data_IF_257443382536
#
_entry.id   IF_257443382536
#
_cell.length_a   1.000
_cell.length_b   1.000
_cell.length_c   1.000
_cell.angle_alpha   90.00
_cell.angle_beta   90.00
_cell.angle_gamma   90.00
#
_symmetry.space_group_name_H-M   'P 1'
#
loop_
_entity.id
_entity.type
_entity.pdbx_description
1 polymer ?
#
# COMPACT_ATOMS: atom_id res chain seq x y z
N UNK A 1 -49.28 16.71 -14.62
CA UNK A 1 -48.77 15.00 -14.10
C UNK A 1 -47.46 15.41 -14.01
N UNK A 2 -46.98 15.40 -12.75
CA UNK A 2 -45.93 15.73 -11.99
C UNK A 2 -45.06 14.36 -11.84
N UNK A 3 -44.09 13.62 -13.00
CA UNK A 3 -43.99 12.27 -12.36
C UNK A 3 -42.35 13.06 -11.31
N UNK A 4 -42.36 12.29 -10.24
CA UNK A 4 -41.54 12.25 -9.01
C UNK A 4 -40.61 11.65 -9.69
N UNK A 5 -39.24 12.01 -9.97
CA UNK A 5 -37.97 11.36 -9.64
C UNK A 5 -37.84 10.41 -8.60
N UNK A 6 -38.08 9.43 -8.83
CA UNK A 6 -37.59 8.69 -7.74
C UNK A 6 -36.00 8.35 -7.37
N UNK A 7 -35.44 8.07 -6.29
CA UNK A 7 -34.65 7.67 -6.35
C UNK A 7 -34.48 6.47 -6.43
N UNK A 8 -34.01 5.83 -7.06
CA UNK A 8 -33.48 4.54 -6.63
C UNK A 8 -32.34 4.32 -6.98
N UNK A 9 -30.92 4.39 -6.38
CA UNK A 9 -29.65 4.55 -6.32
C UNK A 9 -28.75 3.96 -5.31
N UNK A 10 -29.42 4.40 -4.28
CA UNK A 10 -28.44 3.73 -3.18
C UNK A 10 -29.01 2.47 -2.52
N UNK A 11 -29.86 2.15 -2.30
CA UNK A 11 -29.84 0.61 -2.37
C UNK A 11 -29.64 -0.14 -2.99
N UNK A 12 -29.59 -0.31 -4.51
CA UNK A 12 -28.92 -1.15 -5.08
C UNK A 12 -27.33 -1.29 -5.12
N UNK A 13 -26.67 0.06 -4.95
CA UNK A 13 -24.97 0.16 -4.81
C UNK A 13 -24.95 -1.01 -3.72
N UNK A 14 -25.22 -0.52 -2.48
CA UNK A 14 -25.17 -0.96 -1.13
C UNK A 14 -25.49 -2.85 -1.20
N UNK A 15 -26.53 -3.05 -1.96
CA UNK A 15 -26.15 -4.12 -2.29
C UNK A 15 -25.71 -5.05 -3.14
N UNK A 16 -24.63 -4.22 -3.89
CA UNK A 16 -23.83 -5.27 -4.72
C UNK A 16 -22.59 -5.22 -4.06
N UNK A 17 -22.39 -4.44 -3.23
CA UNK A 17 -21.23 -3.88 -2.92
C UNK A 17 -21.07 -4.71 -1.09
N UNK A 18 -22.42 -5.36 -0.32
CA UNK A 18 -22.38 -5.94 0.77
C UNK A 18 -21.37 -6.56 1.15
N UNK A 19 -20.52 -7.92 0.29
CA UNK A 19 -19.36 -8.33 1.02
C UNK A 19 -17.87 -7.36 1.07
N UNK A 20 -17.63 -6.34 0.25
CA UNK A 20 -16.91 -5.82 0.86
C UNK A 20 -17.21 -4.69 1.48
N UNK A 21 -18.46 -4.03 1.98
CA UNK A 21 -19.13 -3.33 3.41
C UNK A 21 -18.46 -4.57 4.37
N UNK A 22 -19.08 -5.44 4.41
CA UNK A 22 -19.00 -6.63 5.48
C UNK A 22 -17.50 -6.44 5.81
N UNK A 23 -16.74 -6.62 4.86
CA UNK A 23 -15.26 -6.59 5.11
C UNK A 23 -14.67 -5.15 5.53
N UNK A 24 -14.23 -4.10 5.08
CA UNK A 24 -14.38 -3.29 5.29
C UNK A 24 -14.72 -3.33 6.69
N UNK A 25 -15.69 -3.28 7.45
CA UNK A 25 -16.73 -2.82 8.85
C UNK A 25 -15.87 -3.71 9.67
N UNK A 26 -15.44 -5.24 9.31
CA UNK A 26 -15.11 -5.99 10.01
C UNK A 26 -13.39 -6.05 10.11
N UNK A 27 -12.28 -5.34 9.57
CA UNK A 27 -11.44 -4.37 9.75
C UNK A 27 -11.64 -3.21 10.74
N UNK A 28 -12.59 -2.44 10.47
CA UNK A 28 -12.79 -1.41 11.21
C UNK A 28 -13.02 -1.82 12.77
N UNK A 29 -13.92 -2.54 13.25
CA UNK A 29 -14.41 -3.42 13.93
C UNK A 29 -12.87 -3.94 15.22
N UNK A 30 -12.20 -4.43 13.94
CA UNK A 30 -10.57 -5.01 14.76
C UNK A 30 -10.00 -3.92 15.41
N UNK A 31 -10.18 -2.86 14.00
CA UNK A 31 -9.20 -1.73 14.80
C UNK A 31 -9.43 -1.13 15.74
N UNK A 32 -10.52 -0.87 16.22
CA UNK A 32 -11.69 -0.34 17.12
C UNK A 32 -11.08 -1.59 17.97
N UNK A 33 -10.87 -2.45 18.38
CA UNK A 33 -11.09 -3.26 19.32
C UNK A 33 -9.44 -3.30 19.49
N UNK A 34 -8.64 -3.15 18.75
CA UNK A 34 -6.85 -3.41 18.91
C UNK A 34 -6.72 -1.73 19.54
N UNK A 35 -7.61 -0.93 19.38
CA UNK A 35 -7.22 0.75 19.83
C UNK A 35 -7.46 0.85 21.31
N UNK A 36 -8.36 -0.42 21.52
CA UNK A 36 -8.89 -0.56 22.88
C UNK A 36 -8.36 -1.13 23.70
N UNK A 37 -7.79 -2.08 23.45
CA UNK A 37 -7.21 -3.22 24.45
C UNK A 37 -5.61 -3.32 24.12
N UNK A 38 -5.05 -2.49 23.40
CA UNK A 38 -3.82 -2.42 22.70
C UNK A 38 -2.55 -1.38 22.49
N UNK A 39 -3.89 -0.34 22.66
CA UNK A 39 -3.47 1.41 22.38
C UNK A 39 -3.94 2.08 23.62
N UNK A 40 -2.63 3.38 24.26
CA UNK A 40 -3.15 4.29 25.19
C UNK A 40 -3.58 5.46 24.58
N UNK A 41 -4.29 5.17 23.17
CA UNK A 41 -4.89 6.67 22.56
C UNK A 41 -4.20 7.65 22.05
N UNK A 42 -2.72 7.10 22.31
CA UNK A 42 -1.26 7.98 21.36
C UNK A 42 -2.17 8.02 20.05
N UNK A 43 -1.24 9.44 19.33
CA UNK A 43 -1.81 9.72 17.81
C UNK A 43 -0.92 8.65 16.98
N UNK A 44 0.37 8.19 17.66
CA UNK A 44 1.26 7.23 17.19
C UNK A 44 0.33 5.66 16.82
N UNK A 45 -0.72 5.62 17.46
CA UNK A 45 -1.39 4.44 16.97
C UNK A 45 -1.49 4.42 15.39
N UNK A 46 -1.65 6.12 14.64
CA UNK A 46 -1.90 6.05 13.35
C UNK A 46 -1.19 5.11 12.45
N UNK A 47 -0.22 4.63 12.91
CA UNK A 47 0.99 3.50 11.98
C UNK A 47 0.96 2.42 11.96
N UNK A 48 0.37 2.17 13.46
CA UNK A 48 -0.68 0.93 13.37
C UNK A 48 -1.58 0.48 12.79
N UNK A 49 -2.41 1.10 12.92
CA UNK A 49 -3.56 1.57 12.22
C UNK A 49 -3.34 1.13 10.43
N UNK A 50 -2.39 2.02 9.89
CA UNK A 50 -1.86 1.93 8.97
C UNK A 50 -1.36 -0.03 8.39
N UNK A 51 -0.63 -0.11 9.11
CA UNK A 51 0.00 -1.76 9.38
C UNK A 51 -1.04 -2.52 8.92
N UNK A 52 -2.05 -2.87 9.79
CA UNK A 52 -3.65 -3.56 9.78
C UNK A 52 -4.16 -3.08 8.80
N UNK A 53 -4.76 -1.98 7.81
CA UNK A 53 -4.93 -1.57 6.61
C UNK A 53 -4.32 -2.31 5.51
N UNK A 54 -2.44 -2.00 5.56
CA UNK A 54 -1.96 -2.75 4.50
C UNK A 54 -1.64 -4.25 4.60
N UNK A 55 -1.64 -4.97 6.04
CA UNK A 55 -1.83 -6.21 5.71
C UNK A 55 -3.30 -7.26 5.13
N UNK A 56 -4.23 -6.25 5.52
CA UNK A 56 -5.67 -6.64 5.39
C UNK A 56 -5.66 -6.24 3.89
N UNK A 57 -5.15 -5.81 3.48
CA UNK A 57 -4.83 -5.54 1.39
C UNK A 57 -4.35 -6.46 1.05
N UNK A 58 -3.05 -7.28 1.45
CA UNK A 58 -2.70 -8.48 1.05
C UNK A 58 -3.29 -9.36 1.47
N UNK A 59 -4.52 -9.83 2.41
CA UNK A 59 -5.25 -10.78 3.00
C UNK A 59 -6.55 -10.86 1.95
N UNK A 60 -7.07 -9.64 1.22
CA UNK A 60 -7.93 -9.39 -0.13
C UNK A 60 -6.99 -10.38 -1.17
N UNK A 61 -5.78 -9.95 -1.35
CA UNK A 61 -5.24 -10.59 -2.47
C UNK A 61 -5.13 -12.33 -2.33
N UNK A 62 -4.98 -12.58 -0.97
CA UNK A 62 -4.77 -14.11 -1.05
C UNK A 62 -6.15 -14.63 -1.20
N UNK A 63 -6.88 -13.99 -0.54
CA UNK A 63 -8.49 -14.33 -0.53
C UNK A 63 -9.32 -13.93 -2.17
N UNK A 64 -8.58 -13.29 -3.34
CA UNK A 64 -9.47 -13.63 -4.21
C UNK A 64 -8.14 -14.43 -5.43
N UNK A 65 -6.90 -14.94 -4.92
CA UNK A 65 -6.28 -15.79 -5.77
C UNK A 65 -6.81 -17.17 -4.94
N UNK A 66 -6.83 -17.10 -4.35
CA UNK A 66 -7.29 -18.84 -4.17
C UNK A 66 -9.39 -18.84 -4.82
N UNK A 67 -10.07 -17.81 -4.18
CA UNK A 67 -11.30 -18.09 -4.18
C UNK A 67 -11.71 -17.99 -6.04
N UNK A 68 -11.05 -17.20 -7.31
CA UNK A 68 -10.76 -16.79 -8.33
C UNK A 68 -9.79 -18.25 -8.93
N UNK A 69 -8.84 -19.16 -8.18
CA UNK A 69 -7.87 -19.78 -8.90
C UNK A 69 -6.74 -19.22 -10.03
N UNK A 70 -6.72 -17.94 -9.61
CA UNK A 70 -6.36 -16.63 -10.64
C UNK A 70 -5.82 -16.18 -10.47
N UNK A 71 -4.12 -15.22 -10.91
CA UNK A 71 -3.71 -14.60 -10.18
C UNK A 71 -3.83 -13.49 -11.27
N UNK A 72 -4.53 -13.41 -12.42
CA UNK A 72 -4.85 -12.40 -13.89
C UNK A 72 -4.67 -10.71 -12.73
N UNK A 73 -3.75 -9.87 -13.68
CA UNK A 73 -3.95 -8.44 -12.90
C UNK A 73 -3.06 -8.11 -12.09
N UNK A 74 -2.42 -9.04 -11.78
CA UNK A 74 -1.40 -8.63 -10.57
C UNK A 74 -0.03 -8.25 -11.09
N UNK A 75 0.59 -7.51 -10.57
CA UNK A 75 2.16 -7.67 -11.24
C UNK A 75 2.80 -8.09 -9.88
N UNK A 76 3.67 -8.99 -10.42
CA UNK A 76 5.10 -9.63 -9.13
C UNK A 76 5.55 -8.77 -8.68
N UNK A 77 6.27 -7.86 -9.86
CA UNK A 77 7.08 -6.68 -9.14
C UNK A 77 6.56 -5.71 -8.39
N UNK A 78 5.74 -5.64 -8.03
CA UNK A 78 5.19 -4.87 -6.96
C UNK A 78 5.07 -5.26 -5.91
N UNK A 79 4.48 -6.50 -5.65
CA UNK A 79 4.31 -7.84 -4.61
C UNK A 79 5.73 -7.61 -4.18
N UNK A 80 6.89 -7.83 -4.95
CA UNK A 80 8.53 -8.11 -4.79
C UNK A 80 8.72 -6.93 -3.48
N UNK A 81 8.79 -5.87 -4.63
CA UNK A 81 8.93 -4.81 -3.94
C UNK A 81 8.23 -4.56 -2.34
N UNK A 82 7.06 -4.83 -2.35
CA UNK A 82 6.73 -4.88 -0.65
C UNK A 82 7.48 -6.04 -0.01
N UNK A 83 7.81 -7.13 -0.68
CA UNK A 83 8.37 -7.82 0.50
C UNK A 83 9.78 -7.22 0.86
N UNK A 84 10.26 -6.34 -0.29
CA UNK A 84 11.56 -5.68 0.24
C UNK A 84 11.23 -4.30 1.19
N UNK A 85 10.10 -4.18 1.33
CA UNK A 85 9.75 -2.86 1.82
C UNK A 85 9.75 -3.30 3.46
N UNK A 86 8.81 -4.98 3.84
CA UNK A 86 8.88 -5.25 4.98
C UNK A 86 10.03 -6.39 5.32
N UNK A 87 10.84 -6.49 4.68
CA UNK A 87 12.52 -6.83 5.03
C UNK A 87 12.95 -6.10 5.67
N UNK A 88 13.08 -4.83 4.72
CA UNK A 88 14.10 -3.63 5.68
C UNK A 88 13.41 -3.19 6.89
N UNK A 89 11.92 -2.65 6.83
CA UNK A 89 11.34 -2.02 8.01
C UNK A 89 11.86 -2.85 9.24
N UNK A 90 11.22 -4.12 8.74
CA UNK A 90 11.34 -5.41 9.88
C UNK A 90 13.43 -5.92 11.13
N UNK A 91 14.20 -5.53 9.80
CA UNK A 91 15.26 -5.32 10.03
C UNK A 91 15.91 -4.14 10.89
N UNK A 92 14.90 -3.00 11.11
CA UNK A 92 15.14 -1.98 11.58
C UNK A 92 14.38 -2.02 12.99
N UNK A 93 13.31 -2.34 13.05
CA UNK A 93 12.36 -2.73 14.29
C UNK A 93 11.86 -3.22 15.31
N UNK A 94 13.20 -4.43 14.98
CA UNK A 94 13.23 -5.94 15.36
C UNK A 94 14.17 -5.53 16.84
N UNK A 95 14.80 -4.78 16.52
CA UNK A 95 16.13 -4.82 17.26
C UNK A 95 16.04 -3.47 18.61
N UNK A 96 15.48 -2.80 17.48
CA UNK A 96 15.44 -1.07 18.11
C UNK A 96 14.58 -0.44 17.91
N UNK A 97 13.60 0.63 18.59
CA UNK A 97 12.58 1.32 19.27
C UNK A 97 12.54 2.61 18.57
N UNK A 98 13.37 3.29 17.76
CA UNK A 98 13.47 4.25 17.49
C UNK A 98 12.26 5.04 16.60
N UNK A 99 12.03 3.74 15.61
CA UNK A 99 10.56 3.95 14.70
C UNK A 99 9.81 3.54 15.38
N UNK A 100 9.38 2.39 15.89
CA UNK A 100 8.30 2.05 16.30
C UNK A 100 6.81 2.96 16.90
N UNK A 101 5.98 3.06 16.78
CA UNK A 101 4.91 3.82 17.28
C UNK A 101 5.00 3.83 18.82
N UNK A 102 4.89 5.17 19.18
CA UNK A 102 5.43 5.53 21.17
C UNK A 102 4.18 4.87 22.04
N UNK A 103 2.65 5.04 21.10
CA UNK A 103 1.91 4.18 21.96
C UNK A 103 2.17 2.77 21.91
N UNK A 104 1.70 2.10 23.12
CA UNK A 104 2.07 0.78 23.47
C UNK A 104 1.30 -0.33 22.65
N UNK A 105 0.80 -0.08 21.46
CA UNK A 105 0.87 -1.26 20.17
C UNK A 105 2.02 -1.44 19.31
N UNK A 106 2.84 0.02 19.77
CA UNK A 106 4.50 -0.02 19.42
C UNK A 106 5.22 -1.84 20.47
N UNK A 107 5.04 -1.58 21.51
CA UNK A 107 5.60 -2.46 22.02
C UNK A 107 6.26 -4.16 21.30
N UNK A 108 4.85 -4.61 20.51
CA UNK A 108 4.93 -5.73 19.97
C UNK A 108 3.86 -5.77 18.42
N UNK A 109 2.62 -5.32 18.66
CA UNK A 109 1.87 -5.15 18.00
C UNK A 109 2.20 -4.74 16.49
N UNK A 110 2.77 -3.55 16.50
CA UNK A 110 2.95 -2.96 15.18
C UNK A 110 4.01 -3.94 14.42
N UNK A 111 5.18 -4.17 14.87
CA UNK A 111 6.31 -5.55 14.96
C UNK A 111 5.22 -6.43 14.00
N UNK A 112 4.37 -7.35 15.23
CA UNK A 112 3.78 -8.41 14.79
C UNK A 112 2.98 -8.47 13.47
N UNK A 113 2.35 -7.41 13.03
CA UNK A 113 1.47 -6.94 12.07
C UNK A 113 2.31 -6.68 10.87
N UNK A 114 3.61 -6.43 11.04
CA UNK A 114 4.70 -6.07 9.86
C UNK A 114 5.01 -7.49 9.38
N UNK A 115 5.10 -8.59 10.84
CA UNK A 115 5.44 -9.89 10.38
C UNK A 115 4.98 -10.54 9.62
N UNK A 116 2.75 -10.56 9.63
CA UNK A 116 2.09 -11.04 8.97
C UNK A 116 2.19 -10.49 7.71
N UNK A 117 2.18 -9.01 7.50
CA UNK A 117 1.99 -8.68 6.69
C UNK A 117 3.41 -9.29 5.06
N UNK A 118 4.33 -9.41 5.98
CA UNK A 118 5.66 -10.32 5.18
C UNK A 118 5.34 -11.37 4.89
N UNK A 119 4.56 -12.37 5.50
CA UNK A 119 3.73 -13.65 5.20
C UNK A 119 3.13 -13.23 3.98
N UNK A 120 1.68 -12.34 4.28
CA UNK A 120 0.95 -13.10 3.52
C UNK A 120 1.53 -12.21 2.09
N UNK A 121 2.71 -11.33 2.07
CA UNK A 121 2.73 -10.75 1.15
C UNK A 121 3.76 -12.10 0.42
N UNK A 122 4.52 -12.68 1.04
CA UNK A 122 5.24 -13.96 0.62
C UNK A 122 4.61 -15.27 -0.39
N UNK A 123 3.20 -15.49 0.90
CA UNK A 123 2.39 -15.80 0.40
C UNK A 123 1.58 -15.73 -1.16
N UNK A 124 1.06 -14.48 -1.45
CA UNK A 124 0.71 -13.78 -3.02
C UNK A 124 2.12 -14.52 -3.86
N UNK A 125 3.36 -13.50 -3.73
CA UNK A 125 4.57 -13.81 -4.39
C UNK A 125 4.69 -15.78 -4.73
N UNK A 126 4.38 -16.35 -3.73
CA UNK A 126 4.14 -17.70 -4.18
C UNK A 126 2.83 -18.57 -4.73
N UNK A 127 1.97 -17.88 -4.95
CA UNK A 127 0.78 -18.06 -5.50
C UNK A 127 0.61 -17.46 -6.93
N UNK A 128 1.47 -16.27 -7.30
CA UNK A 128 1.95 -15.56 -8.56
C UNK A 128 2.88 -16.53 -8.95
N UNK A 129 3.79 -16.62 -8.32
CA UNK A 129 5.21 -17.60 -8.82
C UNK A 129 5.05 -19.06 -9.29
N UNK A 130 4.42 -19.93 -8.37
CA UNK A 130 4.32 -21.08 -8.31
C UNK A 130 2.72 -21.80 -8.67
N UNK A 131 1.64 -21.52 -7.47
CA UNK A 131 0.54 -22.23 -7.69
C UNK A 131 -0.47 -21.64 -8.85
N UNK A 132 -0.51 -20.11 -9.26
CA UNK A 132 -1.00 -20.24 -10.48
C UNK A 132 -0.53 -19.56 -11.41
N UNK A 133 0.97 -19.60 -11.98
CA UNK A 133 1.71 -18.73 -12.74
C UNK A 133 1.22 -19.40 -14.04
N UNK A 134 0.21 -20.12 -14.53
CA UNK A 134 -0.11 -20.27 -15.45
C UNK A 134 -1.37 -18.98 -15.80
N UNK A 135 -1.58 -18.04 -15.05
CA UNK A 135 -2.90 -17.14 -14.73
C UNK A 135 -1.94 -16.08 -14.97
N UNK A 136 -0.62 -15.75 -14.73
CA UNK A 136 0.22 -14.79 -14.76
C UNK A 136 0.19 -14.01 -16.13
N UNK A 137 -0.51 -12.46 -16.08
CA UNK A 137 0.05 -11.86 -17.44
C UNK A 137 1.26 -11.32 -17.73
N UNK A 138 2.25 -12.11 -17.76
CA UNK A 138 3.81 -11.34 -17.90
C UNK A 138 3.63 -10.25 -19.16
N UNK A 139 3.03 -10.49 -20.03
CA UNK A 139 2.96 -9.76 -21.54
C UNK A 139 2.52 -8.21 -21.09
N UNK A 140 1.92 -8.07 -19.99
CA UNK A 140 1.36 -7.07 -19.27
C UNK A 140 2.33 -6.16 -18.00
N UNK A 141 2.95 -7.21 -17.33
CA UNK A 141 3.66 -6.80 -16.22
C UNK A 141 5.07 -6.31 -16.81
N UNK A 142 5.19 -4.86 -17.59
CA UNK A 142 6.51 -5.24 -18.26
C UNK A 142 7.39 -3.28 -17.81
N UNK A 143 6.74 -3.06 -16.64
CA UNK A 143 7.62 -1.91 -16.07
C UNK A 143 8.94 -1.98 -15.50
N UNK A 144 9.56 -0.96 -16.16
CA UNK A 144 11.56 -0.98 -15.81
C UNK A 144 11.79 -1.94 -17.22
N UNK A 145 11.16 -1.77 -18.42
CA UNK A 145 11.17 -2.87 -19.50
C UNK A 145 12.25 -1.61 -20.35
N UNK A 146 12.90 -1.26 -20.18
CA UNK A 146 14.07 -0.09 -20.92
C UNK A 146 15.07 -0.42 -21.44
N UNK A 147 16.19 -0.52 -20.05
CA UNK A 147 17.71 -1.06 -20.07
C UNK A 147 17.72 -2.36 -19.82
N UNK A 148 17.17 -3.05 -18.87
CA UNK A 148 17.67 -4.26 -18.36
C UNK A 148 16.09 -4.99 -18.72
N UNK A 149 15.96 -6.54 -18.44
CA UNK A 149 15.08 -7.27 -18.51
C UNK A 149 13.99 -7.22 -17.76
N UNK A 150 12.71 -7.20 -18.17
CA UNK A 150 11.82 -6.81 -17.60
C UNK A 150 11.56 -7.61 -16.02
N UNK A 151 12.08 -8.68 -16.45
CA UNK A 151 12.39 -9.43 -15.07
C UNK A 151 13.05 -8.52 -13.80
N UNK A 152 13.78 -7.78 -14.03
CA UNK A 152 14.95 -7.11 -13.28
C UNK A 152 14.14 -5.72 -13.43
N UNK A 153 12.76 -5.57 -13.66
CA UNK A 153 12.02 -4.16 -13.67
C UNK A 153 12.48 -3.18 -11.74
N UNK A 154 12.66 -4.17 -11.42
CA UNK A 154 12.34 -3.85 -9.74
C UNK A 154 13.48 -2.89 -9.36
N UNK A 155 14.61 -2.85 -10.12
CA UNK A 155 16.24 -2.54 -9.72
C UNK A 155 16.14 -0.99 -10.24
N UNK A 156 15.05 -0.24 -10.78
CA UNK A 156 14.77 1.44 -10.74
C UNK A 156 13.99 1.88 -10.01
N UNK A 157 13.66 1.21 -8.90
CA UNK A 157 13.17 1.21 -8.29
C UNK A 157 13.96 1.23 -6.72
N UNK A 158 14.24 0.13 -6.74
CA UNK A 158 15.12 -0.39 -5.82
C UNK A 158 16.40 -0.05 -5.52
N UNK A 159 16.88 0.66 -6.80
CA UNK A 159 18.53 0.95 -6.28
C UNK A 159 18.59 2.36 -5.87
N UNK A 160 18.01 3.08 -6.86
CA UNK A 160 17.57 4.61 -5.92
C UNK A 160 17.39 4.90 -4.74
N UNK A 161 16.30 4.29 -4.31
CA UNK A 161 15.52 4.20 -3.01
C UNK A 161 16.94 3.47 -2.12
N UNK A 162 17.84 2.58 -1.96
CA UNK A 162 18.68 2.32 -1.38
C UNK A 162 19.83 3.27 -1.35
N UNK A 163 20.33 3.93 -2.47
CA UNK A 163 21.18 4.81 -2.48
C UNK A 163 20.74 6.07 -1.95
N UNK A 164 19.39 6.54 -2.32
CA UNK A 164 19.03 8.17 -1.30
C UNK A 164 19.01 7.70 0.13
N UNK A 165 18.16 6.46 0.56
CA UNK A 165 17.99 6.20 1.90
C UNK A 165 19.91 5.56 2.68
N UNK A 166 20.90 5.84 1.88
CA UNK A 166 21.73 5.80 2.31
C UNK A 166 22.37 7.27 2.74
N UNK A 167 22.24 8.08 2.10
CA UNK A 167 22.50 9.34 2.13
C UNK A 167 21.76 10.08 2.91
N UNK A 168 20.44 10.13 2.58
CA UNK A 168 19.82 10.76 3.75
C UNK A 168 18.44 9.80 4.20
N UNK A 169 19.07 9.65 5.89
CA UNK A 169 18.58 8.90 6.73
C UNK A 169 18.41 9.70 8.04
N UNK A 170 17.55 9.48 8.65
CA UNK A 170 17.31 10.13 10.62
C UNK A 170 18.32 9.10 10.92
N UNK A 171 18.44 9.69 12.43
CA UNK A 171 19.81 8.67 13.37
C UNK A 171 18.55 8.54 14.81
N UNK A 172 17.71 7.83 14.33
CA UNK A 172 16.65 7.80 16.15
C UNK A 172 17.15 6.39 16.47
N UNK A 173 17.74 5.42 15.86
CA UNK A 173 18.58 4.22 16.75
C UNK A 173 19.34 4.27 17.29
N UNK A 174 20.30 5.44 16.33
CA UNK A 174 21.74 5.41 16.89
C UNK A 174 22.36 4.37 16.24
N UNK A 175 21.73 3.90 15.53
CA UNK A 175 22.52 2.62 14.79
C UNK A 175 22.44 2.72 12.91
N UNK A 176 23.48 2.96 12.24
CA UNK A 176 23.28 3.15 10.56
C UNK A 176 22.53 2.50 9.76
N UNK A 177 23.36 0.52 10.58
CA UNK A 177 22.42 -0.10 9.43
C UNK A 177 20.75 -0.31 9.90
N UNK A 178 20.12 0.45 11.23
CA UNK A 178 18.60 0.07 11.04
C UNK A 178 18.25 1.85 10.91
N UNK A 179 18.52 2.72 10.75
CA UNK A 179 18.18 3.77 10.88
C UNK A 179 18.15 3.94 9.06
N UNK A 180 19.46 3.33 8.31
CA UNK A 180 19.44 3.88 6.70
C UNK A 180 18.27 2.39 6.12
N UNK A 181 17.89 0.92 6.85
CA UNK A 181 16.79 -0.15 6.75
C UNK A 181 15.36 0.64 6.68
N UNK A 182 15.18 1.51 7.84
CA UNK A 182 13.90 1.89 8.13
C UNK A 182 13.87 3.04 6.93
N UNK A 183 14.69 4.12 6.65
CA UNK A 183 14.52 4.93 5.52
C UNK A 183 14.64 4.30 4.03
N UNK A 184 15.02 3.42 3.92
CA UNK A 184 15.00 2.43 2.71
C UNK A 184 13.36 2.08 2.68
N UNK A 185 12.47 1.27 3.57
CA UNK A 185 11.85 0.96 3.18
C UNK A 185 10.52 1.93 3.20
N UNK A 186 10.74 3.21 3.52
CA UNK A 186 9.83 4.13 3.37
C UNK A 186 9.97 4.76 2.02
N UNK A 187 11.68 4.70 1.34
CA UNK A 187 11.54 4.99 -0.08
C UNK A 187 10.86 4.17 -0.84
N UNK A 188 11.39 2.92 -0.98
CA UNK A 188 10.98 1.91 -1.84
C UNK A 188 9.04 1.83 -1.98
N UNK A 189 8.57 1.98 -0.42
CA UNK A 189 6.89 2.15 0.16
C UNK A 189 6.49 2.88 -0.98
N UNK A 190 6.96 4.45 -1.03
CA UNK A 190 6.41 5.35 -1.89
C UNK A 190 6.13 5.26 -3.05
N UNK A 191 7.22 4.28 -3.71
CA UNK A 191 6.80 3.91 -5.04
C UNK A 191 6.55 2.39 -5.55
N UNK A 192 6.54 2.41 -4.80
CA UNK A 192 6.47 0.53 -4.53
C UNK A 192 4.99 0.43 -5.53
N UNK A 193 3.95 0.39 -5.53
CA UNK A 193 2.82 0.34 -6.10
C UNK A 193 2.77 1.28 -7.63
N UNK A 194 3.77 1.58 -8.13
CA UNK A 194 4.27 1.63 -9.24
C UNK A 194 4.05 1.44 -10.98
N UNK A 195 4.45 -0.62 -10.53
CA UNK A 195 4.49 -1.20 -11.80
C UNK A 195 2.99 -2.08 -12.05
N UNK A 196 2.19 -1.84 -10.78
CA UNK A 196 1.05 -2.29 -10.81
C UNK A 196 -0.06 -1.28 -11.30
N UNK A 197 0.66 0.03 -11.26
CA UNK A 197 -0.31 0.98 -11.56
C UNK A 197 -0.22 1.19 -13.60
N UNK A 198 1.03 0.53 -13.54
CA UNK A 198 1.30 0.67 -15.13
C UNK A 198 1.12 -0.13 -15.81
N UNK A 199 0.62 -1.16 -15.29
CA UNK A 199 0.25 -2.58 -15.40
C UNK A 199 -1.48 -2.42 -15.94
N UNK A 200 -2.11 -1.67 -14.95
CA UNK A 200 -3.53 -1.28 -15.40
C UNK A 200 -3.90 -0.81 -16.68
N UNK A 201 -2.64 0.32 -16.94
CA UNK A 201 -2.51 1.15 -18.08
C UNK A 201 -2.59 0.05 -19.58
N UNK A 202 -1.27 -0.59 -19.06
CA UNK A 202 -0.77 -1.50 -20.66
C UNK A 202 -1.99 -2.68 -20.61
N UNK A 203 -3.04 -3.20 -19.52
CA UNK A 203 -3.52 -4.04 -19.82
C UNK A 203 -4.58 -3.67 -20.95
N UNK A 204 -5.09 -2.55 -20.96
CA UNK A 204 -5.82 -1.62 -21.87
C UNK A 204 -7.37 -2.10 -21.36
N UNK A 205 -8.33 -1.22 -21.64
CA UNK A 205 -9.82 -1.85 -21.21
C UNK A 205 -10.56 -1.41 -19.99
N UNK A 206 -9.55 -0.59 -19.54
CA UNK A 206 -9.44 0.37 -18.06
C UNK A 206 -10.16 -0.77 -17.14
N UNK A 207 -10.91 -1.82 -17.44
CA UNK A 207 -11.28 -2.56 -16.07
C UNK A 207 -10.75 -3.24 -15.07
N UNK A 208 -10.84 -2.91 -13.86
CA UNK A 208 -9.90 -2.97 -12.76
C UNK A 208 -10.90 -4.42 -11.79
N UNK A 209 -9.98 -5.32 -11.67
CA UNK A 209 -10.79 -6.57 -10.99
C UNK A 209 -11.50 -5.64 -9.14
N UNK A 210 -12.23 -6.17 -8.84
CA UNK A 210 -12.88 -5.10 -7.32
C UNK A 210 -11.59 -5.45 -6.23
N UNK A 211 -11.20 -7.02 -6.27
CA UNK A 211 -10.44 -7.31 -4.93
C UNK A 211 -9.24 -6.58 -5.36
N UNK A 212 -8.44 -6.64 -6.41
CA UNK A 212 -7.20 -5.48 -6.74
C UNK A 212 -7.60 -4.41 -6.70
N UNK A 213 -8.29 -3.94 -6.88
CA UNK A 213 -9.09 -2.14 -6.20
C UNK A 213 -9.02 -2.14 -5.09
N UNK A 214 -9.26 -2.67 -4.37
CA UNK A 214 -9.44 -2.46 -2.48
C UNK A 214 -8.34 -2.88 -2.14
N UNK A 215 -7.36 -3.58 -2.91
CA UNK A 215 -5.94 -4.14 -1.93
C UNK A 215 -5.29 -2.93 -2.82
N UNK A 216 -5.65 -2.11 -3.79
CA UNK A 216 -4.42 -0.86 -3.94
C UNK A 216 -5.03 0.10 -3.45
N UNK A 217 -6.41 0.28 -2.79
CA UNK A 217 -6.87 1.05 -1.85
C UNK A 217 -6.01 1.10 -0.53
N UNK A 218 -6.12 -0.14 -0.29
CA UNK A 218 -5.74 -0.32 1.35
C UNK A 218 -3.68 -0.24 1.07
N UNK A 219 -3.31 0.03 0.34
CA UNK A 219 -2.54 0.16 0.26
C UNK A 219 -2.10 1.77 0.23
N UNK A 220 -2.72 2.35 -0.14
CA UNK A 220 -2.81 3.82 -0.58
C UNK A 220 -3.82 4.54 0.80
N UNK A 221 -4.53 3.99 1.22
CA UNK A 221 -5.31 4.54 2.63
C UNK A 221 -3.93 4.45 3.78
N UNK A 222 -3.11 3.28 3.94
CA UNK A 222 -1.98 2.47 4.89
C UNK A 222 -1.02 4.05 4.72
N UNK A 223 -0.51 4.06 3.51
CA UNK A 223 0.27 5.41 3.13
C UNK A 223 -0.18 6.62 3.90
N UNK A 224 -1.58 7.15 3.49
CA UNK A 224 -2.41 7.91 4.12
C UNK A 224 -2.17 8.19 5.58
N UNK A 225 -2.23 7.12 6.48
CA UNK A 225 -2.26 7.35 7.73
C UNK A 225 -0.92 7.60 7.73
N UNK A 226 0.84 7.19 7.12
CA UNK A 226 1.49 7.16 7.70
C UNK A 226 2.07 8.59 7.29
N UNK A 227 1.63 9.20 5.97
CA UNK A 227 1.83 10.47 6.02
C UNK A 227 0.95 11.66 6.72
N UNK A 228 -0.23 11.17 6.82
CA UNK A 228 -0.85 12.04 7.93
C UNK A 228 -0.01 11.92 9.53
N UNK A 229 0.52 10.56 10.12
CA UNK A 229 1.18 10.86 10.91
C UNK A 229 2.10 11.73 11.28
N UNK A 230 3.80 11.53 9.52
CA UNK A 230 4.77 12.00 9.66
C UNK A 230 4.44 13.98 9.57
N UNK A 231 3.07 14.26 8.49
CA UNK A 231 2.76 15.75 8.94
C UNK A 231 2.98 16.15 10.46
N UNK A 232 2.29 15.68 11.06
CA UNK A 232 2.47 16.29 12.38
C UNK A 232 3.52 16.18 13.34
N UNK A 233 4.53 15.00 13.12
CA UNK A 233 6.20 14.37 13.65
C UNK A 233 7.27 14.73 13.18
N UNK A 234 7.44 15.04 11.77
CA UNK A 234 8.09 14.84 10.99
C UNK A 234 9.64 15.40 11.64
N UNK A 235 9.58 16.41 12.35
CA UNK A 235 10.59 16.78 13.30
C UNK A 235 11.13 16.24 14.21
N UNK A 236 10.71 15.43 14.69
CA UNK A 236 11.20 14.31 15.39
C UNK A 236 12.49 13.36 15.03
N UNK A 237 12.18 13.24 13.13
CA UNK A 237 13.20 12.93 12.86
C UNK A 237 14.47 13.35 11.99
N UNK A 238 14.78 14.47 12.75
CA UNK A 238 15.96 16.01 12.31
C UNK A 238 16.69 16.04 13.71
N UNK A 239 16.05 15.36 14.70
CA UNK A 239 16.31 15.28 16.01
C UNK A 239 17.83 14.22 15.95
N UNK A 240 18.22 14.05 16.85
CA UNK A 240 19.64 13.30 17.68
C UNK A 240 20.57 13.48 16.26
N UNK A 241 20.75 14.78 15.70
CA UNK A 241 22.04 14.93 14.52
C UNK A 241 21.78 14.24 13.11
N UNK A 242 20.35 13.73 12.75
CA UNK A 242 20.15 13.93 11.73
C UNK A 242 20.10 14.86 10.72
N UNK A 243 19.93 16.36 11.20
CA UNK A 243 19.49 17.37 10.35
C UNK A 243 18.10 17.34 9.91
N UNK A 244 17.34 18.73 9.92
CA UNK A 244 16.05 19.29 9.84
C UNK A 244 15.98 18.40 8.15
N UNK A 245 16.44 18.48 7.16
CA UNK A 245 16.13 18.02 5.76
C UNK A 245 15.79 16.58 5.58
N UNK A 246 15.71 15.48 6.32
CA UNK A 246 15.57 13.94 6.30
C UNK A 246 13.76 14.60 6.81
N UNK A 247 13.32 15.17 8.08
CA UNK A 247 12.01 14.98 8.01
C UNK A 247 11.13 15.67 6.79
N UNK A 248 11.66 16.76 6.43
CA UNK A 248 11.33 17.29 4.95
C UNK A 248 11.41 16.60 3.86
N UNK A 249 12.56 15.46 3.76
CA UNK A 249 12.29 14.42 2.39
C UNK A 249 11.55 13.64 3.00
N UNK A 250 11.34 13.33 4.44
CA UNK A 250 10.35 12.13 4.29
C UNK A 250 8.67 12.47 3.95
N UNK A 251 8.42 14.33 4.65
CA UNK A 251 7.28 14.14 3.74
C UNK A 251 6.69 14.29 2.55
N UNK A 252 7.85 15.26 1.83
CA UNK A 252 7.98 14.87 0.25
C UNK A 252 7.63 13.76 -0.38
N UNK A 253 8.40 12.69 -0.20
CA UNK A 253 8.25 11.53 -0.26
C UNK A 253 7.00 11.04 -0.65
N UNK A 254 5.80 10.93 0.57
CA UNK A 254 4.91 10.75 1.02
C UNK A 254 3.77 11.92 0.36
N UNK A 255 4.01 12.49 -0.07
CA UNK A 255 3.10 13.52 -0.66
C UNK A 255 3.21 13.11 -1.95
N UNK A 256 4.36 12.58 -2.62
CA UNK A 256 4.68 12.43 -4.03
C UNK A 256 3.83 11.02 -3.94
N UNK A 257 4.01 9.99 -3.41
CA UNK A 257 3.04 9.26 -3.24
C UNK A 257 1.62 8.92 -3.12
N UNK A 258 0.81 10.23 -2.21
CA UNK A 258 -0.22 10.27 -2.84
C UNK A 258 -0.32 11.13 -4.15
N UNK A 259 0.45 11.98 -4.25
CA UNK A 259 0.11 12.58 -5.77
C UNK A 259 0.02 11.45 -6.76
N UNK A 260 1.11 10.40 -6.81
CA UNK A 260 0.82 9.71 -7.75
C UNK A 260 -0.05 8.41 -7.90
N UNK A 261 -1.31 8.33 -6.73
CA UNK A 261 -2.00 7.38 -6.33
C UNK A 261 -3.44 8.37 -6.80
N UNK A 262 -3.53 9.61 -7.02
CA UNK A 262 -4.44 10.40 -7.02
C UNK A 262 -5.49 9.99 -7.94
N UNK A 263 -5.42 9.94 -9.35
CA UNK A 263 -5.88 9.38 -10.55
C UNK A 263 -6.43 8.46 -10.08
N UNK A 264 -5.59 6.78 -9.71
CA UNK A 264 -6.72 6.00 -9.18
C UNK A 264 -7.72 5.87 -8.04
N UNK A 265 -7.29 6.93 -6.88
CA UNK A 265 -8.23 7.09 -6.26
C UNK A 265 -9.66 7.97 -6.43
N UNK A 266 -9.10 8.40 -7.47
CA UNK A 266 -10.66 9.61 -8.05
C UNK A 266 -11.18 8.08 -8.42
N UNK A 267 -10.83 7.49 -9.65
CA UNK A 267 -11.45 6.29 -10.30
C UNK A 267 -12.34 5.24 -9.22
N UNK A 268 -11.53 4.91 -8.08
CA UNK A 268 -11.53 4.03 -7.28
C UNK A 268 -13.12 4.78 -5.91
N UNK A 269 -12.73 6.19 -5.95
CA UNK A 269 -14.17 6.76 -5.40
C UNK A 269 -15.12 6.73 -6.30
N UNK A 270 -14.90 7.15 -7.63
CA UNK A 270 -16.37 7.16 -8.60
C UNK A 270 -17.10 5.98 -8.25
N UNK A 271 -16.10 4.63 -8.70
CA UNK A 271 -16.65 3.32 -9.10
C UNK A 271 -17.53 3.13 -7.94
N UNK A 272 -17.03 3.56 -6.27
CA UNK A 272 -17.67 2.96 -5.41
C UNK A 272 -19.19 3.84 -4.99
N UNK A 273 -19.19 4.89 -5.89
CA UNK A 273 -20.62 6.13 -5.66
C UNK A 273 -21.66 5.57 -6.60
N UNK A 274 -21.13 5.34 -7.63
CA UNK A 274 -21.76 5.06 -9.58
C UNK A 274 -21.78 3.11 -8.92
N UNK A 275 -21.44 2.70 -8.04
CA UNK A 275 -22.33 1.18 -8.06
C UNK A 275 -21.48 0.26 -8.92
N UNK A 276 -20.79 0.46 -10.07
CA UNK A 276 -20.23 0.18 -11.34
C UNK A 276 -19.18 -0.53 -10.92
N UNK A 277 -18.53 -1.18 -11.94
CA UNK A 277 -16.98 -1.86 -12.35
C UNK A 277 -16.09 -0.65 -12.35
N UNK A 278 -14.70 -0.62 -11.32
CA UNK A 278 -13.51 0.54 -11.56
C UNK A 278 -13.21 0.26 -12.99
N UNK A 279 -13.20 1.50 -13.47
CA UNK A 279 -12.80 1.72 -15.00
C UNK A 279 -11.99 3.21 -14.88
N UNK A 280 -10.76 2.82 -15.25
CA UNK A 280 -9.41 3.22 -15.64
C UNK A 280 -9.29 3.83 -16.87
N UNK A 281 -8.86 5.05 -16.92
CA UNK A 281 -9.47 6.15 -18.37
C UNK A 281 -8.28 5.38 -19.35
N UNK A 282 -8.71 4.87 -20.28
CA UNK A 282 -7.76 4.39 -21.56
C UNK A 282 -7.53 5.62 -22.68
N UNK A 283 -6.04 5.30 -22.98
CA UNK A 283 -5.77 6.71 -24.36
C UNK A 283 -6.08 6.96 -25.09
N UNK A 284 -7.75 6.57 -25.67
CA UNK A 284 -8.71 7.27 -26.18
C UNK A 284 -9.85 7.67 -25.72
N UNK A 285 -10.21 7.86 -24.08
CA UNK A 285 -10.67 8.83 -23.70
C UNK A 285 -10.53 10.20 -23.62
N UNK A 286 -9.75 10.45 -23.41
CA UNK A 286 -9.15 11.58 -23.63
C UNK A 286 -9.44 12.70 -25.11
N UNK A 287 -10.02 12.11 -25.99
CA UNK A 287 -10.23 12.82 -27.09
C UNK A 287 -11.47 12.94 -27.61
N UNK A 288 -12.49 12.78 -26.28
CA UNK A 288 -13.92 13.19 -26.28
C UNK A 288 -14.48 14.45 -25.61
#
# INVERSE_FOLDING_TARGET
MNMVKGKPAISGALARHKGNISAWTGLFAFVLFSYHFFSDGDFSFLMTFGAFVRAFGFGILIFKSLTQKSVSGLSLKTLQLYGFVFLFRLCSITRYQGYLPYDRSGDWLYTFIEFVGLGLTLAVIFLVTVQFRGSYDFKFDTFGHLHVPSEFGIVYILVPSILLGMLIHPNLNMNWLADVSWTIALYIEAIAILPQLFMFQKRGGGAVETCISHWVYALAFGSFLHLWFWLFSYHELGEKNAGHHVGYTVIFVQIGHMLMMGDFLYYYFKSMKDGGPMMLPTHGDFQA
#
